data_IF_604919987924
#
_entry.id   IF_604919987924
#
_cell.length_a   1.000
_cell.length_b   1.000
_cell.length_c   1.000
_cell.angle_alpha   90.00
_cell.angle_beta   90.00
_cell.angle_gamma   90.00
#
_symmetry.space_group_name_H-M   'P 1'
#
loop_
_entity.id
_entity.type
_entity.pdbx_description
1 polymer ?
#
# COMPACT_ATOMS: atom_id res chain seq x y z
N UNK A 1 0.05 -35.97 -20.39
CA UNK A 1 -0.36 -36.90 -18.78
C UNK A 1 -1.77 -37.19 -18.97
N UNK A 2 -2.70 -37.23 -19.33
CA UNK A 2 -4.07 -37.75 -19.33
C UNK A 2 -3.92 -39.03 -19.61
N UNK A 3 -3.49 -39.26 -20.59
CA UNK A 3 -3.13 -40.74 -21.08
C UNK A 3 -2.54 -42.29 -20.32
N UNK A 4 -1.56 -41.46 -20.10
CA UNK A 4 -0.27 -42.04 -18.94
C UNK A 4 -0.91 -42.24 -17.61
N UNK A 5 -1.35 -41.44 -17.22
CA UNK A 5 -2.30 -41.67 -16.32
C UNK A 5 -3.33 -42.71 -16.26
N UNK A 6 -4.32 -42.67 -17.24
CA UNK A 6 -5.34 -43.96 -17.38
C UNK A 6 -4.13 -45.01 -17.40
N UNK A 7 -3.41 -45.31 -18.32
CA UNK A 7 -2.96 -46.62 -18.97
C UNK A 7 -2.26 -47.15 -17.69
N UNK A 8 -2.38 -46.31 -16.54
CA UNK A 8 -1.56 -46.64 -15.24
C UNK A 8 -2.75 -47.35 -14.41
N UNK A 9 -3.95 -46.44 -14.52
CA UNK A 9 -5.02 -46.99 -13.55
C UNK A 9 -5.80 -48.08 -14.55
N UNK A 10 -5.67 -48.24 -15.63
CA UNK A 10 -5.77 -49.33 -16.51
C UNK A 10 -5.18 -50.57 -16.08
N UNK A 11 -3.89 -50.43 -16.13
CA UNK A 11 -2.65 -51.45 -15.38
C UNK A 11 -3.53 -51.88 -14.12
N UNK A 12 -3.43 -50.85 -13.05
CA UNK A 12 -3.74 -51.33 -11.80
C UNK A 12 -5.52 -51.85 -11.51
N UNK A 13 -5.89 -51.95 -13.05
CA UNK A 13 -7.25 -52.37 -12.30
C UNK A 13 -8.69 -51.43 -12.10
N UNK A 14 -8.15 -50.82 -11.98
CA UNK A 14 -8.80 -49.43 -11.06
C UNK A 14 -9.77 -48.68 -11.93
N UNK A 15 -10.00 -48.74 -13.47
CA UNK A 15 -10.31 -48.35 -14.01
C UNK A 15 -10.31 -49.19 -15.77
N UNK A 16 -11.30 -49.14 -16.49
CA UNK A 16 -11.63 -49.71 -17.77
C UNK A 16 -11.01 -49.25 -18.88
N UNK A 17 -10.21 -49.23 -19.82
CA UNK A 17 -10.17 -48.63 -21.23
C UNK A 17 -11.55 -48.22 -21.31
N UNK A 18 -12.54 -48.58 -21.32
CA UNK A 18 -13.96 -47.86 -22.12
C UNK A 18 -14.54 -47.17 -21.27
N UNK A 19 -14.23 -47.18 -19.75
CA UNK A 19 -14.88 -46.19 -18.68
C UNK A 19 -13.65 -44.84 -18.74
N UNK A 20 -12.60 -45.15 -18.67
CA UNK A 20 -11.70 -43.85 -19.56
C UNK A 20 -12.24 -43.28 -20.77
N UNK A 21 -12.14 -43.95 -21.99
CA UNK A 21 -12.65 -43.51 -23.07
C UNK A 21 -14.19 -42.67 -23.10
N UNK A 22 -15.04 -43.43 -22.10
CA UNK A 22 -15.93 -42.60 -22.27
C UNK A 22 -16.20 -41.04 -21.21
N UNK A 23 -15.28 -41.19 -20.03
CA UNK A 23 -15.07 -40.31 -19.23
C UNK A 23 -14.02 -38.87 -20.53
N UNK A 24 -13.26 -39.24 -21.51
CA UNK A 24 -12.99 -38.60 -22.41
C UNK A 24 -13.49 -37.59 -23.07
N UNK A 25 -14.63 -38.93 -23.78
CA UNK A 25 -15.99 -38.61 -24.27
C UNK A 25 -16.71 -37.55 -23.67
N UNK A 26 -17.35 -37.63 -23.00
CA UNK A 26 -18.13 -36.99 -21.95
C UNK A 26 -17.23 -35.97 -21.41
N UNK A 27 -16.29 -35.41 -21.25
CA UNK A 27 -15.46 -34.78 -21.45
C UNK A 27 -15.56 -33.27 -22.17
N UNK A 28 -15.48 -34.09 -23.47
CA UNK A 28 -15.28 -33.56 -24.59
C UNK A 28 -16.64 -32.78 -24.93
N UNK A 29 -17.63 -33.49 -24.72
CA UNK A 29 -19.05 -33.27 -25.05
C UNK A 29 -19.61 -31.71 -23.83
N UNK A 30 -19.19 -31.82 -22.20
CA UNK A 30 -19.14 -30.61 -21.50
C UNK A 30 -18.43 -29.68 -22.84
N UNK A 31 -17.35 -29.59 -23.21
CA UNK A 31 -16.51 -28.60 -23.49
C UNK A 31 -16.73 -28.29 -24.62
N UNK A 32 -17.20 -28.42 -25.55
CA UNK A 32 -18.31 -28.31 -26.43
C UNK A 32 -19.69 -27.30 -26.67
N UNK A 33 -20.35 -28.39 -25.61
CA UNK A 33 -21.35 -27.84 -25.12
C UNK A 33 -21.40 -26.47 -24.43
N UNK A 34 -20.35 -26.10 -23.71
CA UNK A 34 -19.92 -24.84 -22.81
C UNK A 34 -19.74 -24.11 -23.79
N UNK A 35 -18.27 -24.44 -25.14
CA UNK A 35 -18.40 -23.64 -26.53
C UNK A 35 -19.56 -22.95 -26.72
N UNK A 36 -20.75 -23.57 -27.44
CA UNK A 36 -21.91 -23.45 -27.90
C UNK A 36 -22.82 -22.35 -26.77
N UNK A 37 -22.80 -23.07 -25.98
CA UNK A 37 -23.16 -22.29 -24.78
C UNK A 37 -22.79 -20.26 -24.74
N UNK A 38 -21.41 -20.48 -24.82
CA UNK A 38 -20.61 -19.04 -24.67
C UNK A 38 -20.95 -18.47 -25.96
N UNK A 39 -20.85 -19.02 -26.85
CA UNK A 39 -21.12 -18.74 -28.49
C UNK A 39 -22.68 -17.77 -28.46
N UNK A 40 -23.49 -18.68 -28.05
CA UNK A 40 -24.91 -18.03 -27.78
C UNK A 40 -25.13 -16.44 -27.26
N UNK A 41 -24.36 -16.91 -25.84
CA UNK A 41 -24.47 -15.69 -24.80
C UNK A 41 -23.34 -14.90 -25.23
N UNK A 42 -22.46 -15.01 -25.81
CA UNK A 42 -21.37 -13.64 -26.52
C UNK A 42 -22.43 -12.84 -27.45
N UNK A 43 -23.34 -13.45 -28.19
CA UNK A 43 -24.36 -12.45 -29.05
C UNK A 43 -24.94 -11.79 -28.12
N UNK A 44 -25.17 -11.55 -27.09
CA UNK A 44 -25.54 -10.89 -25.98
C UNK A 44 -24.81 -10.31 -24.90
N UNK A 45 -23.51 -10.32 -25.25
CA UNK A 45 -22.64 -10.18 -23.79
C UNK A 45 -22.86 -8.32 -23.61
N UNK A 46 -23.20 -7.59 -23.25
CA UNK A 46 -22.57 -6.59 -22.62
C UNK A 46 -21.20 -6.49 -23.18
N UNK A 47 -20.66 -5.35 -23.67
CA UNK A 47 -19.29 -4.71 -24.19
C UNK A 47 -19.13 -4.00 -23.23
N UNK A 48 -18.17 -4.47 -22.33
CA UNK A 48 -17.50 -3.89 -21.20
C UNK A 48 -16.97 -2.90 -22.13
N UNK A 49 -17.36 -1.46 -22.04
CA UNK A 49 -17.30 -0.40 -22.56
C UNK A 49 -16.01 0.13 -21.18
N UNK A 50 -14.91 0.17 -21.85
CA UNK A 50 -13.79 1.29 -20.82
C UNK A 50 -14.52 1.99 -20.36
N UNK A 51 -14.84 2.40 -18.83
CA UNK A 51 -15.11 3.66 -18.53
C UNK A 51 -14.50 4.92 -19.40
N UNK A 52 -15.02 5.45 -19.86
CA UNK A 52 -14.32 6.66 -20.81
C UNK A 52 -13.57 7.37 -19.08
N UNK A 53 -12.27 7.82 -19.60
CA UNK A 53 -11.85 8.60 -18.43
C UNK A 53 -12.90 9.96 -18.45
N UNK A 54 -13.16 9.68 -16.78
CA UNK A 54 -13.90 10.89 -16.41
C UNK A 54 -12.84 12.87 -16.89
N UNK A 55 -12.90 12.98 -17.88
CA UNK A 55 -11.97 14.00 -18.04
C UNK A 55 -13.05 15.32 -17.15
N UNK A 56 -13.94 14.91 -16.36
CA UNK A 56 -14.28 16.23 -15.39
C UNK A 56 -13.55 16.83 -14.56
N UNK A 57 -13.22 17.85 -14.21
CA UNK A 57 -12.43 18.69 -13.58
C UNK A 57 -12.62 18.11 -11.93
N UNK A 58 -11.17 17.96 -11.34
CA UNK A 58 -10.98 16.75 -9.76
C UNK A 58 -12.08 17.55 -9.14
N UNK A 59 -12.94 16.86 -8.24
CA UNK A 59 -13.86 18.05 -7.23
C UNK A 59 -13.47 18.23 -6.39
N UNK A 60 -13.68 19.59 -5.87
CA UNK A 60 -13.05 20.06 -4.87
C UNK A 60 -13.17 19.46 -3.81
N UNK A 61 -12.41 19.12 -3.20
CA UNK A 61 -11.98 18.21 -2.02
C UNK A 61 -11.30 19.25 -0.52
N UNK A 62 -12.20 19.24 0.20
CA UNK A 62 -12.04 20.41 1.54
C UNK A 62 -11.67 19.15 2.26
N UNK A 63 -9.97 19.47 2.58
CA UNK A 63 -9.14 18.97 3.48
C UNK A 63 -8.83 19.48 4.62
N UNK A 64 -9.21 20.89 4.53
CA UNK A 64 -9.06 22.18 5.70
C UNK A 64 -9.23 21.28 7.07
N UNK A 65 -8.58 20.96 8.42
CA UNK A 65 -9.26 20.57 9.74
C UNK A 65 -8.98 21.66 10.73
N UNK A 66 -9.45 22.00 11.41
CA UNK A 66 -10.18 22.91 12.84
C UNK A 66 -8.69 23.12 13.21
N UNK A 67 -8.39 24.01 13.38
CA UNK A 67 -6.92 24.43 14.52
C UNK A 67 -6.78 24.04 15.77
N UNK A 68 -7.84 23.76 16.51
CA UNK A 68 -7.73 23.16 17.89
C UNK A 68 -8.03 22.01 17.71
N UNK A 69 -8.24 21.21 16.85
CA UNK A 69 -8.06 19.89 16.60
C UNK A 69 -6.93 19.40 16.22
N UNK A 70 -6.21 20.03 15.10
CA UNK A 70 -4.81 19.83 14.97
C UNK A 70 -4.07 20.08 16.38
N UNK A 71 -3.90 20.80 17.14
CA UNK A 71 -3.33 21.07 18.24
C UNK A 71 -4.17 20.04 19.47
N UNK A 72 -5.34 19.69 19.53
CA UNK A 72 -5.15 18.35 20.15
C UNK A 72 -4.37 17.45 19.76
N UNK A 73 -4.52 16.77 18.35
CA UNK A 73 -4.11 15.63 18.11
C UNK A 73 -1.95 15.74 18.19
N UNK A 74 -2.01 17.42 17.97
CA UNK A 74 -0.03 17.50 17.94
C UNK A 74 0.08 16.94 19.52
N UNK A 75 -0.43 17.59 20.79
CA UNK A 75 -0.33 17.24 22.19
C UNK A 75 -0.45 15.27 22.20
N UNK A 76 -1.21 14.94 21.84
CA UNK A 76 -1.31 13.38 21.94
C UNK A 76 -0.13 12.90 21.29
N UNK A 77 0.61 13.15 19.96
CA UNK A 77 1.30 12.89 19.11
C UNK A 77 2.66 12.77 20.46
N UNK A 78 2.55 13.41 20.79
CA UNK A 78 3.78 13.91 21.79
C UNK A 78 3.43 13.45 23.04
N UNK A 79 3.05 12.71 23.23
CA UNK A 79 2.46 11.89 24.98
C UNK A 79 2.72 10.52 24.57
N UNK A 80 3.60 10.54 26.11
CA UNK A 80 4.36 9.05 26.45
C UNK A 80 4.10 8.59 27.45
N UNK A 81 3.75 7.05 27.81
CA UNK A 81 3.05 6.34 29.21
C UNK A 81 3.88 7.23 30.44
N UNK A 82 3.07 6.91 31.63
CA UNK A 82 4.04 7.25 32.96
C UNK A 82 5.41 6.22 32.86
N UNK A 83 6.84 7.36 32.91
CA UNK A 83 7.72 6.31 33.40
C UNK A 83 9.03 6.03 31.87
N UNK A 84 8.12 5.66 30.62
CA UNK A 84 8.72 5.96 29.55
C UNK A 84 9.77 6.80 29.27
N UNK A 85 10.74 6.04 29.27
CA UNK A 85 12.24 6.95 29.63
C UNK A 85 12.79 7.28 27.52
N UNK A 86 12.44 8.23 27.50
CA UNK A 86 12.94 8.61 25.55
C UNK A 86 13.68 8.90 25.54
N UNK A 87 14.65 8.69 24.53
CA UNK A 87 15.84 8.83 23.66
C UNK A 87 16.20 10.36 24.06
N UNK A 88 17.73 10.56 25.05
CA UNK A 88 17.84 11.97 25.10
C UNK A 88 17.65 13.25 23.77
N UNK A 89 18.37 12.68 22.67
CA UNK A 89 18.62 13.45 21.15
C UNK A 89 17.36 13.65 21.09
N UNK A 90 15.83 12.98 21.49
CA UNK A 90 14.55 13.60 20.97
C UNK A 90 14.11 14.36 21.32
N UNK A 91 14.14 14.52 22.97
CA UNK A 91 13.62 15.38 24.16
C UNK A 91 13.66 16.64 23.19
N UNK A 92 14.91 17.39 22.83
CA UNK A 92 14.98 18.43 22.52
C UNK A 92 13.76 18.92 21.16
N UNK A 93 13.71 18.04 20.14
CA UNK A 93 12.79 18.10 19.17
C UNK A 93 11.14 18.21 19.61
N UNK A 94 10.90 16.81 20.50
CA UNK A 94 9.54 16.77 20.94
C UNK A 94 9.31 18.01 21.74
N UNK A 95 9.91 18.81 22.86
CA UNK A 95 9.71 20.44 23.64
C UNK A 95 9.69 20.82 22.29
N UNK A 96 10.18 21.31 21.20
CA UNK A 96 9.94 21.96 20.19
C UNK A 96 8.53 21.94 19.72
N UNK A 97 8.39 20.57 19.57
CA UNK A 97 6.93 20.26 18.81
C UNK A 97 5.79 20.51 19.85
N UNK A 98 5.87 19.97 21.23
CA UNK A 98 4.78 20.74 21.84
C UNK A 98 4.70 22.55 21.92
N UNK A 99 5.36 23.54 21.51
CA UNK A 99 4.89 24.66 21.28
C UNK A 99 3.38 24.80 20.64
N UNK A 100 2.80 25.34 20.83
CA UNK A 100 1.81 25.61 19.97
C UNK A 100 1.65 25.92 18.38
N UNK A 101 1.23 25.07 17.77
CA UNK A 101 1.40 24.71 16.08
C UNK A 101 1.45 26.90 15.83
N UNK A 102 0.22 27.67 16.27
CA UNK A 102 0.14 29.00 16.36
C UNK A 102 1.49 29.87 15.97
N UNK A 103 2.49 29.56 16.75
CA UNK A 103 2.94 29.89 17.24
C UNK A 103 5.00 30.01 16.48
N UNK A 104 5.11 28.95 15.89
CA UNK A 104 5.87 28.21 15.02
C UNK A 104 5.51 27.85 13.79
N UNK A 105 6.81 27.30 12.59
CA UNK A 105 6.71 26.80 11.72
C UNK A 105 6.15 25.14 12.20
N UNK A 106 5.45 24.43 11.19
CA UNK A 106 5.65 23.21 11.05
C UNK A 106 6.25 22.46 10.26
N UNK A 107 7.17 21.82 10.68
CA UNK A 107 8.10 20.93 9.20
C UNK A 107 6.96 20.04 8.78
N UNK A 108 8.17 19.23 8.35
CA UNK A 108 7.50 18.30 6.77
C UNK A 108 6.51 16.88 7.61
N UNK A 109 7.60 16.32 8.44
CA UNK A 109 7.24 15.08 9.29
C UNK A 109 5.70 15.44 10.45
N UNK A 110 6.15 16.77 11.36
CA UNK A 110 4.73 16.94 11.36
C UNK A 110 3.56 17.09 11.00
N UNK A 111 3.34 17.39 9.83
CA UNK A 111 2.41 18.21 9.47
C UNK A 111 2.35 16.59 8.46
N UNK A 112 2.78 15.64 8.09
CA UNK A 112 2.54 14.23 7.75
C UNK A 112 2.27 13.67 8.86
N UNK A 113 2.61 13.78 10.47
CA UNK A 113 2.43 12.79 11.19
C UNK A 113 0.58 13.56 11.81
N UNK A 114 0.47 14.77 11.61
CA UNK A 114 -0.96 15.80 11.80
C UNK A 114 -2.00 15.00 10.67
N UNK A 115 -1.43 15.10 8.90
CA UNK A 115 -2.07 14.45 8.43
C UNK A 115 -3.08 13.04 8.50
N UNK A 116 -1.83 12.05 8.91
CA UNK A 116 -2.22 11.17 9.60
C UNK A 116 -3.40 10.82 10.51
N UNK A 117 -2.87 11.24 11.19
CA UNK A 117 -3.73 11.77 12.93
C UNK A 117 -5.06 11.87 12.75
N UNK A 118 -5.32 13.18 11.66
CA UNK A 118 -6.82 13.25 11.46
C UNK A 118 -7.73 12.59 10.25
N UNK A 119 -7.00 11.85 9.59
CA UNK A 119 -7.56 10.51 8.76
C UNK A 119 -7.68 9.41 10.07
N UNK A 120 -6.85 8.98 10.65
CA UNK A 120 -7.70 7.77 11.77
C UNK A 120 -8.73 8.64 12.55
N UNK A 121 -8.73 9.51 13.25
CA UNK A 121 -9.56 10.07 13.91
C UNK A 121 -10.68 10.42 13.27
N UNK A 122 -10.89 10.32 11.69
CA UNK A 122 -11.93 11.01 10.99
C UNK A 122 -12.25 9.30 10.09
N UNK A 123 -11.81 8.30 10.90
CA UNK A 123 -12.62 6.68 10.81
C UNK A 123 -11.90 6.13 9.35
N UNK A 124 -10.45 6.96 8.60
CA UNK A 124 -9.67 6.54 7.57
C UNK A 124 -8.93 5.83 8.12
N UNK A 125 -8.83 4.42 8.02
CA UNK A 125 -7.77 3.41 8.06
C UNK A 125 -6.27 4.13 7.52
N UNK A 126 -5.26 4.12 8.19
CA UNK A 126 -3.77 3.96 7.47
C UNK A 126 -3.20 2.97 7.34
N UNK A 127 -2.24 2.54 6.64
CA UNK A 127 -1.50 1.74 6.74
C UNK A 127 -0.01 2.34 5.54
N UNK A 128 1.00 2.48 6.41
CA UNK A 128 2.70 2.80 6.00
C UNK A 128 3.64 1.69 6.70
N UNK A 129 4.17 1.33 5.56
CA UNK A 129 5.35 0.25 5.39
C UNK A 129 6.52 1.13 4.40
N UNK A 130 7.52 0.40 5.15
CA UNK A 130 8.70 0.73 4.09
C UNK A 130 10.18 0.16 4.96
N UNK A 131 11.11 0.25 4.72
CA UNK A 131 12.49 0.41 4.96
C UNK A 131 12.96 1.46 6.20
N UNK A 132 12.85 1.08 7.58
CA UNK A 132 12.93 2.18 8.63
C UNK A 132 12.05 3.06 8.51
N UNK A 133 10.68 2.89 8.12
CA UNK A 133 9.83 4.11 7.71
C UNK A 133 9.18 4.23 9.65
N UNK A 134 8.80 3.37 10.72
CA UNK A 134 8.68 4.09 12.12
C UNK A 134 9.40 4.97 12.07
N UNK A 135 10.98 5.60 12.26
CA UNK A 135 11.70 5.82 12.82
C UNK A 135 11.65 7.07 11.15
N UNK A 136 11.79 6.47 10.22
CA UNK A 136 12.33 7.33 8.77
C UNK A 136 13.73 7.57 9.01
N UNK A 137 13.83 7.05 7.29
CA UNK A 137 15.97 7.01 7.15
C UNK A 137 15.96 8.13 7.35
N UNK A 138 15.26 9.84 7.43
CA UNK A 138 16.44 10.60 7.64
C UNK A 138 16.25 10.92 8.88
N UNK A 139 15.60 9.88 10.07
CA UNK A 139 15.48 10.43 11.12
C UNK A 139 14.57 11.60 11.74
N UNK A 140 13.91 11.84 10.84
CA UNK A 140 12.51 12.73 10.71
C UNK A 140 11.16 12.59 11.76
N UNK A 141 10.59 11.13 11.23
CA UNK A 141 9.22 10.65 11.50
C UNK A 141 8.95 10.28 12.87
N UNK A 142 9.79 9.64 13.56
CA UNK A 142 9.46 9.12 14.60
C UNK A 142 8.40 8.79 15.43
N UNK A 143 7.09 8.29 14.78
CA UNK A 143 5.86 7.57 14.93
C UNK A 143 6.24 5.91 15.62
N UNK A 144 7.19 5.79 15.94
CA UNK A 144 7.56 5.00 17.15
C UNK A 144 8.64 5.28 17.84
N UNK A 145 8.63 5.56 19.71
CA UNK A 145 9.34 5.61 20.72
C UNK A 145 10.04 4.47 21.35
N UNK A 146 11.40 4.01 20.96
CA UNK A 146 11.65 3.36 22.50
C UNK A 146 12.48 3.65 23.37
N UNK A 147 11.97 3.13 24.31
CA UNK A 147 12.31 3.12 25.67
C UNK A 147 13.77 2.65 26.37
N UNK A 148 15.01 3.78 26.22
CA UNK A 148 16.35 3.74 26.26
C UNK A 148 16.85 2.42 27.39
N UNK A 149 15.40 2.41 28.65
CA UNK A 149 16.25 1.74 29.11
C UNK A 149 15.56 -0.19 29.41
N UNK A 150 14.24 -0.10 28.87
CA UNK A 150 13.42 -1.48 28.57
C UNK A 150 13.54 -1.50 27.35
N UNK A 151 13.68 -0.97 26.03
CA UNK A 151 13.42 -1.95 24.29
C UNK A 151 12.35 -1.85 24.80
N UNK A 152 11.33 -1.13 24.80
CA UNK A 152 10.21 -1.37 24.85
C UNK A 152 9.62 -0.06 24.09
N UNK A 153 8.67 -0.36 22.80
CA UNK A 153 8.24 0.67 21.97
C UNK A 153 6.75 1.21 22.33
N UNK A 154 6.52 2.26 22.19
CA UNK A 154 5.11 3.48 21.96
C UNK A 154 5.04 4.14 20.71
N UNK A 155 3.62 4.05 20.28
CA UNK A 155 3.31 4.58 18.89
C UNK A 155 2.64 5.87 19.53
N UNK A 156 2.90 7.03 19.79
CA UNK A 156 1.62 7.60 19.50
C UNK A 156 0.56 7.62 18.85
N UNK A 157 0.85 7.70 17.86
CA UNK A 157 -0.35 7.83 16.95
C UNK A 157 -1.46 6.81 16.74
N UNK A 158 -0.94 5.45 17.20
CA UNK A 158 -1.84 4.13 17.46
C UNK A 158 -2.70 4.31 18.81
N UNK A 159 -2.38 5.35 19.72
CA UNK A 159 -3.07 5.59 20.46
C UNK A 159 -3.84 6.56 21.16
N UNK A 160 -4.04 7.58 19.89
CA UNK A 160 -5.23 8.68 19.91
C UNK A 160 -6.50 8.60 20.18
N UNK A 161 -7.05 9.89 21.17
CA UNK A 161 -8.08 9.83 21.82
C UNK A 161 -8.81 10.05 20.58
N UNK A 162 -10.05 9.19 20.26
CA UNK A 162 -11.15 9.38 19.57
C UNK A 162 -10.61 9.06 17.99
N UNK A 163 -9.47 8.58 17.91
CA UNK A 163 -9.33 7.22 16.42
C UNK A 163 -10.31 6.09 16.62
N UNK A 164 -11.20 6.31 14.97
CA UNK A 164 -11.90 5.24 14.77
C UNK A 164 -11.79 4.42 14.27
N UNK A 165 -10.50 4.68 13.28
CA UNK A 165 -10.06 3.36 12.26
C UNK A 165 -8.17 3.30 12.64
N UNK A 166 -8.05 2.22 11.94
CA UNK A 166 -6.07 1.58 12.73
C UNK A 166 -5.24 2.48 12.34
N UNK A 167 -4.23 2.48 12.46
CA UNK A 167 -2.98 2.92 11.97
C UNK A 167 -1.59 2.01 12.01
N UNK A 168 -1.84 1.30 10.79
CA UNK A 168 -1.01 0.16 10.40
C UNK A 168 0.60 0.84 10.29
N UNK A 169 1.80 0.33 11.15
CA UNK A 169 3.27 0.76 10.85
C UNK A 169 3.85 0.04 10.53
N UNK A 170 4.64 -0.44 9.93
CA UNK A 170 5.80 -1.40 9.53
C UNK A 170 6.97 -0.98 9.18
N UNK A 171 7.93 -1.43 9.56
CA UNK A 171 9.62 -1.63 9.04
C UNK A 171 9.20 -3.15 8.15
N UNK A 172 9.52 -2.46 6.72
CA UNK A 172 9.06 -3.99 5.84
C UNK A 172 10.78 -4.89 6.12
N UNK A 173 10.94 -5.93 5.49
CA UNK A 173 11.98 -6.24 5.01
C UNK A 173 12.85 -5.42 3.96
N UNK A 174 14.01 -5.58 3.96
CA UNK A 174 15.18 -5.02 3.01
C UNK A 174 14.59 -6.16 1.44
N UNK A 175 13.21 -5.76 1.05
CA UNK A 175 13.12 -6.16 -0.13
C UNK A 175 11.82 -5.31 -0.80
N UNK A 176 12.35 -4.35 -2.08
CA UNK A 176 11.47 -3.29 -2.41
C UNK A 176 10.43 -4.31 -3.81
N UNK A 177 10.13 -5.30 -3.80
CA UNK A 177 9.43 -5.80 -5.21
C UNK A 177 8.27 -6.48 -4.13
N UNK A 178 9.09 -7.19 -3.20
CA UNK A 178 8.08 -8.09 -2.70
C UNK A 178 6.54 -7.05 -1.89
N UNK A 179 7.89 -6.12 -0.79
CA UNK A 179 6.86 -4.73 -0.33
C UNK A 179 5.78 -4.21 -0.85
N UNK A 180 6.21 -3.87 -1.94
CA UNK A 180 5.54 -2.83 -2.99
C UNK A 180 4.39 -3.66 -4.13
N UNK A 181 4.60 -4.72 -4.55
CA UNK A 181 3.71 -5.89 -4.25
C UNK A 181 2.34 -6.07 -3.62
N UNK A 182 3.27 -6.63 -2.38
CA UNK A 182 2.16 -6.71 -1.07
C UNK A 182 1.26 -5.56 -0.77
N UNK A 183 1.82 -4.37 -0.72
CA UNK A 183 0.63 -3.14 -0.77
C UNK A 183 0.21 -2.60 -1.91
N UNK A 184 0.53 -3.01 -2.93
CA UNK A 184 -0.64 -3.00 -4.02
C UNK A 184 -1.90 -3.74 -3.83
N UNK A 185 -1.29 -5.31 -3.38
CA UNK A 185 -2.26 -6.48 -3.45
C UNK A 185 -3.45 -5.30 -2.27
N UNK A 186 -2.99 -5.23 -1.38
CA UNK A 186 -3.62 -4.64 -0.02
C UNK A 186 -4.19 -3.35 -0.31
N UNK A 187 -4.06 -2.24 -1.55
CA UNK A 187 -4.17 -1.44 -1.36
C UNK A 187 -5.86 -1.30 -2.71
N UNK A 188 -5.64 -2.56 -3.69
CA UNK A 188 -6.76 -3.19 -4.44
C UNK A 188 -7.82 -3.54 -3.67
N UNK A 189 -7.92 -4.33 -2.40
CA UNK A 189 -8.78 -4.46 -1.97
C UNK A 189 -9.27 -3.67 -0.73
N UNK A 190 -8.52 -3.07 -0.12
CA UNK A 190 -8.81 -2.32 1.08
C UNK A 190 -8.79 -0.67 0.40
N UNK A 191 -10.30 -0.45 -0.31
CA UNK A 191 -10.37 0.88 -1.12
C UNK A 191 -10.77 1.51 -0.04
N UNK A 192 -11.07 1.48 1.34
CA UNK A 192 -11.29 2.60 2.07
C UNK A 192 -9.89 3.23 2.74
N UNK A 193 -8.50 2.54 2.76
CA UNK A 193 -7.57 2.70 3.29
C UNK A 193 -6.46 3.41 2.83
N UNK A 194 -5.98 4.27 3.41
CA UNK A 194 -4.93 5.24 2.50
C UNK A 194 -3.42 3.96 3.03
N UNK A 195 -3.08 3.56 1.79
CA UNK A 195 -1.58 2.80 1.62
C UNK A 195 -0.79 3.38 1.33
N UNK A 196 0.24 3.61 2.07
CA UNK A 196 1.71 4.08 1.70
C UNK A 196 2.76 2.74 2.06
N UNK A 197 3.55 2.94 0.73
CA UNK A 197 4.69 2.41 0.43
C UNK A 197 6.39 3.60 0.28
N UNK A 198 7.13 3.34 1.24
CA UNK A 198 8.06 4.26 1.51
C UNK A 198 9.75 3.77 0.60
N UNK A 199 9.61 4.24 -0.02
CA UNK A 199 10.78 3.43 -0.66
C UNK A 199 12.66 3.95 0.40
N UNK A 200 13.32 3.87 0.42
CA UNK A 200 14.30 4.18 1.72
C UNK A 200 15.11 5.39 0.93
N UNK A 201 15.31 5.59 -0.18
CA UNK A 201 15.57 6.29 -1.32
C UNK A 201 15.06 5.74 -2.83
N UNK A 202 14.26 7.22 -2.98
CA UNK A 202 13.40 6.88 -4.72
C UNK A 202 14.44 6.03 -5.58
N UNK A 203 15.73 6.20 -5.44
CA UNK A 203 16.32 5.61 -6.57
C UNK A 203 16.00 3.96 -6.77
N UNK A 204 15.88 3.24 -5.25
CA UNK A 204 15.89 2.00 -4.81
C UNK A 204 14.18 1.40 -5.72
N UNK A 205 13.29 2.12 -6.25
CA UNK A 205 11.87 1.72 -6.33
C UNK A 205 11.98 1.03 -7.46
N UNK A 206 13.04 0.98 -8.83
CA UNK A 206 13.64 0.37 -9.50
C UNK A 206 13.36 -1.44 -9.30
N UNK A 207 13.91 -1.36 -8.08
CA UNK A 207 13.77 -3.04 -7.80
C UNK A 207 12.48 -4.15 -7.87
N UNK A 208 11.51 -3.16 -7.59
CA UNK A 208 10.23 -2.93 -8.14
C UNK A 208 9.06 -2.38 -9.24
N UNK A 209 9.85 -2.14 -10.14
CA UNK A 209 9.61 -1.73 -11.57
C UNK A 209 8.36 -2.85 -12.41
N UNK A 210 8.56 -3.99 -11.98
CA UNK A 210 7.26 -4.77 -12.64
C UNK A 210 6.17 -5.11 -11.93
N UNK A 211 6.09 -4.47 -10.79
CA UNK A 211 5.25 -3.71 -10.27
C UNK A 211 4.23 -3.03 -10.07
N UNK A 212 5.41 -1.58 -10.41
CA UNK A 212 4.82 -0.35 -11.26
C UNK A 212 4.31 -0.44 -12.66
N UNK A 213 4.97 -1.35 -13.60
CA UNK A 213 4.87 -1.33 -14.73
C UNK A 213 3.51 -2.59 -15.09
N UNK A 214 3.67 -2.95 -14.58
CA UNK A 214 2.32 -4.43 -14.64
C UNK A 214 1.10 -4.38 -13.63
N UNK A 215 1.27 -3.35 -13.09
CA UNK A 215 -0.08 -3.29 -12.16
C UNK A 215 -0.01 -2.19 -11.58
N UNK A 216 0.99 -1.35 -10.89
CA UNK A 216 0.41 0.05 -10.61
C UNK A 216 -0.41 0.79 -11.43
N UNK A 217 0.58 1.39 -12.57
CA UNK A 217 0.42 2.01 -13.98
C UNK A 217 -0.36 1.40 -14.89
N UNK A 218 -1.04 0.33 -14.90
CA UNK A 218 -1.80 -0.65 -16.30
C UNK A 218 -2.73 -1.43 -15.41
N UNK A 219 -3.04 -1.37 -14.32
CA UNK A 219 -4.15 -2.08 -13.61
C UNK A 219 -5.82 -1.74 -13.66
N UNK A 220 -5.90 -0.58 -13.97
CA UNK A 220 -6.99 -0.06 -14.18
C UNK A 220 -6.84 0.00 -15.78
N UNK A 221 -6.62 0.01 -16.51
CA UNK A 221 -6.85 -0.29 -18.08
C UNK A 221 -6.78 -1.83 -18.33
N UNK A 222 -5.63 -2.78 -18.03
CA UNK A 222 -5.86 -4.15 -17.88
C UNK A 222 -7.24 -5.01 -17.44
N UNK A 223 -7.69 -4.67 -16.15
CA UNK A 223 -8.42 -5.47 -15.04
C UNK A 223 -9.43 -4.81 -14.81
N UNK A 224 -9.70 -3.38 -14.70
CA UNK A 224 -10.70 -2.67 -14.10
C UNK A 224 -10.27 -2.14 -12.03
N UNK A 225 -8.67 -2.80 -12.36
CA UNK A 225 -8.66 -2.39 -10.69
C UNK A 225 -8.38 -1.13 -10.44
N UNK A 226 -8.84 -0.63 -9.77
CA UNK A 226 -8.65 1.17 -8.79
C UNK A 226 -6.77 0.54 -8.10
N UNK A 227 -6.30 1.25 -7.07
CA UNK A 227 -6.08 1.32 -5.66
C UNK A 227 -5.34 2.99 -5.76
N UNK A 228 -5.04 2.41 -4.10
CA UNK A 228 -5.43 3.72 -3.57
C UNK A 228 -3.63 3.90 -2.92
N UNK A 229 -2.76 2.96 -3.39
CA UNK A 229 -1.39 3.20 -3.11
C UNK A 229 -0.99 4.56 -3.35
N UNK A 230 -0.06 4.91 -2.18
CA UNK A 230 0.39 6.67 -2.27
C UNK A 230 2.42 5.78 -2.55
N UNK A 231 3.09 6.38 -3.17
CA UNK A 231 4.25 5.86 -3.30
C UNK A 231 5.28 7.26 -2.53
N UNK A 232 5.90 6.67 -1.47
CA UNK A 232 6.76 8.22 -0.86
C UNK A 232 8.10 7.90 -1.77
N UNK A 233 8.70 8.39 -2.50
CA UNK A 233 9.74 8.38 -3.14
C UNK A 233 10.94 9.60 -2.90
N UNK A 234 11.81 9.47 -1.85
CA UNK A 234 12.55 10.30 -1.48
C UNK A 234 13.53 10.82 -2.49
N UNK A 235 13.87 12.23 -3.24
CA UNK A 235 14.36 12.58 -4.21
C UNK A 235 14.91 14.35 -4.20
N UNK A 236 16.05 14.04 -4.55
CA UNK A 236 17.10 15.85 -4.29
C UNK A 236 18.15 15.53 -4.87
N UNK A 237 18.72 16.27 -5.52
CA UNK A 237 20.33 16.19 -5.80
C UNK A 237 21.14 16.87 -4.82
N UNK A 238 21.42 16.25 -3.62
CA UNK A 238 22.03 17.22 -2.49
C UNK A 238 23.56 16.33 -2.16
N UNK A 239 24.20 15.83 -3.12
CA UNK A 239 25.50 15.22 -3.09
C UNK A 239 25.65 13.77 -2.60
N UNK A 240 24.12 13.05 -2.50
CA UNK A 240 24.86 11.91 -2.56
C UNK A 240 24.54 11.01 -3.45
N UNK A 241 25.42 11.26 -4.14
CA UNK A 241 25.77 10.51 -5.11
C UNK A 241 24.77 9.81 -6.23
N UNK A 242 25.11 8.77 -7.14
CA UNK A 242 23.66 8.58 -8.39
C UNK A 242 22.96 7.85 -7.66
N UNK A 243 22.66 6.79 -6.24
CA UNK A 243 21.78 5.63 -6.19
C UNK A 243 21.18 6.59 -5.00
N UNK A 244 21.32 8.06 -4.57
CA UNK A 244 20.48 9.10 -3.79
C UNK A 244 20.19 10.13 -3.86
N UNK A 245 19.91 10.07 -4.73
CA UNK A 245 19.46 11.49 -6.16
C UNK A 245 17.98 11.53 -6.58
N UNK A 246 17.73 10.51 -7.54
CA UNK A 246 16.73 10.42 -8.06
C UNK A 246 16.02 9.71 -8.21
N UNK A 247 14.65 10.05 -7.78
CA UNK A 247 13.37 9.21 -7.79
C UNK A 247 12.96 8.45 -9.17
N UNK A 248 13.78 8.87 -10.35
CA UNK A 248 13.46 8.33 -12.17
C UNK A 248 11.78 9.45 -12.37
N UNK A 249 11.70 10.68 -11.94
CA UNK A 249 10.32 11.47 -11.95
C UNK A 249 9.83 11.34 -13.44
N UNK A 250 10.83 11.48 -14.29
CA UNK A 250 10.76 11.26 -15.73
C UNK A 250 10.42 9.97 -15.90
N UNK A 251 10.45 8.44 -15.48
CA UNK A 251 10.26 7.41 -15.93
C UNK A 251 8.34 7.17 -15.54
N UNK A 252 7.89 7.84 -14.37
CA UNK A 252 6.67 8.14 -14.37
C UNK A 252 5.76 8.89 -14.74
N UNK A 253 6.24 9.89 -15.49
CA UNK A 253 5.67 10.58 -16.06
C UNK A 253 5.53 10.19 -17.88
N UNK A 254 6.55 9.42 -17.68
CA UNK A 254 6.52 8.64 -19.53
C UNK A 254 5.31 7.08 -19.37
N UNK A 255 5.41 7.00 -18.06
CA UNK A 255 4.11 5.94 -17.86
C UNK A 255 3.24 6.46 -17.82
N UNK A 256 2.66 7.58 -17.32
CA UNK A 256 1.54 8.34 -17.25
C UNK A 256 0.83 8.39 -19.08
N UNK A 257 -0.54 7.87 -19.06
CA UNK A 257 -1.37 8.09 -20.38
C UNK A 257 -2.99 8.28 -20.36
#
# INVERSE_FOLDING_TARGET
VREMFAAQLIEEGLLSAEDSSARADAAEARLSDAHKNVKASAAHAPQVSRPPMDASPEPDIKTAVPAEALESLNRQLMAVPDRFAVHPKLLRQMERRKTPLAEREIDWAQAEELAFATLITGGIPVRLTGQDTERGTFSQRHLVFHDVRTGKTWAPIQHLVGASASFELHNSPLSEYAALGFEYGYSSDASEALVCWEAQFGDFANGAQIIVDQFIVSGLAKWGQSSRLTLLLPHGYEGGGPEHSSARLERFLQLAA
#
